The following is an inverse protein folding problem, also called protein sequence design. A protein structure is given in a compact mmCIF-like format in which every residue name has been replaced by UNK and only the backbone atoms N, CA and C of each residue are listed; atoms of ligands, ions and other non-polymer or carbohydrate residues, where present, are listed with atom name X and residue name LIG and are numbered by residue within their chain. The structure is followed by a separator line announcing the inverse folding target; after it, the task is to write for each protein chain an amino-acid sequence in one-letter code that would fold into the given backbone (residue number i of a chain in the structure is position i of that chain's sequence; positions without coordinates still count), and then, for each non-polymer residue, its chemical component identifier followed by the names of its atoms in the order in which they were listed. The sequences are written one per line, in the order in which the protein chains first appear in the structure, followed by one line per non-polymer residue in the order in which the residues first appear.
data_IF_730523928048
#
_entry.id   IF_730523928048
#
_cell.length_a   1.000
_cell.length_b   1.000
_cell.length_c   1.000
_cell.angle_alpha   90.00
_cell.angle_beta   90.00
_cell.angle_gamma   90.00
#
_symmetry.space_group_name_H-M   'P 1'
#
loop_
_entity.id
_entity.type
_entity.pdbx_description
1 polymer ?
#
# COMPACT_ATOMS: atom_id res chain seq x y z
N UNK A 1 9.60 -15.97 -3.07
CA UNK A 1 8.77 -17.28 -2.45
C UNK A 1 7.28 -17.34 -3.24
N UNK A 2 6.37 -18.00 -3.00
CA UNK A 2 5.28 -17.90 -3.29
C UNK A 2 4.49 -17.47 -2.09
N UNK A 3 3.51 -16.61 -2.63
CA UNK A 3 2.70 -15.73 -1.06
C UNK A 3 1.66 -16.90 -1.06
N UNK A 4 1.18 -17.31 0.31
CA UNK A 4 -0.15 -18.03 0.46
C UNK A 4 -0.96 -17.18 0.32
N UNK A 5 -2.17 -18.05 -0.80
CA UNK A 5 -3.42 -17.36 -1.03
C UNK A 5 -4.10 -17.18 0.02
N UNK A 6 -5.39 -16.01 0.09
CA UNK A 6 -6.01 -16.28 0.81
C UNK A 6 -6.30 -14.42 1.57
N UNK A 7 -7.78 -14.08 2.04
CA UNK A 7 -7.86 -12.87 2.74
C UNK A 7 -8.01 -12.95 4.43
N UNK A 8 -7.83 -13.73 4.60
CA UNK A 8 -7.87 -13.97 6.51
C UNK A 8 -6.88 -13.19 7.15
N UNK A 9 -6.91 -12.66 8.45
CA UNK A 9 -5.52 -11.82 8.95
C UNK A 9 -4.41 -12.95 9.20
N UNK A 10 -4.79 -14.30 9.33
CA UNK A 10 -3.61 -15.11 9.48
C UNK A 10 -2.81 -15.67 8.23
N UNK A 11 -3.56 -15.08 7.37
CA UNK A 11 -2.78 -15.43 6.01
C UNK A 11 -2.09 -14.11 5.59
N UNK A 12 -2.43 -12.60 5.83
CA UNK A 12 -1.72 -11.72 5.42
C UNK A 12 -1.12 -11.24 7.17
N UNK A 13 -0.72 -11.98 7.91
CA UNK A 13 0.30 -12.09 8.59
C UNK A 13 1.58 -12.93 8.93
N UNK A 14 1.27 -13.93 8.44
CA UNK A 14 2.45 -15.01 7.60
C UNK A 14 3.23 -14.46 6.30
N UNK A 15 2.06 -13.67 5.49
CA UNK A 15 2.59 -13.36 4.59
C UNK A 15 3.92 -12.19 5.01
N UNK A 16 2.91 -11.64 5.53
CA UNK A 16 4.21 -9.93 6.14
C UNK A 16 5.35 -11.03 6.78
N UNK A 17 5.18 -11.56 8.01
CA UNK A 17 6.05 -12.64 8.38
C UNK A 17 7.27 -13.12 7.77
N UNK A 18 7.00 -13.77 6.39
CA UNK A 18 7.75 -14.49 5.21
C UNK A 18 8.21 -13.82 4.66
N UNK A 19 8.30 -12.26 4.31
CA UNK A 19 8.41 -11.06 3.01
C UNK A 19 9.50 -9.96 4.10
N UNK A 20 9.29 -9.97 5.52
CA UNK A 20 10.10 -9.44 6.52
C UNK A 20 11.50 -10.40 6.24
N UNK A 21 11.18 -11.60 6.55
CA UNK A 21 12.45 -12.81 6.75
C UNK A 21 13.10 -13.03 5.44
N UNK A 22 12.60 -12.22 4.50
CA UNK A 22 12.97 -12.06 2.61
C UNK A 22 13.97 -11.33 2.67
N UNK A 23 13.73 -9.98 4.01
CA UNK A 23 14.73 -8.95 3.48
C UNK A 23 13.73 -7.66 3.11
N UNK A 24 12.39 -8.05 3.28
CA UNK A 24 11.82 -6.93 2.94
C UNK A 24 11.64 -5.92 3.84
N UNK A 25 11.39 -4.47 3.50
CA UNK A 25 11.57 -3.26 4.82
C UNK A 25 10.01 -3.01 5.52
N UNK A 26 9.10 -3.23 6.26
CA UNK A 26 8.12 -3.69 7.23
C UNK A 26 7.20 -3.07 6.39
N UNK A 27 7.08 -1.96 6.11
CA UNK A 27 6.39 -1.16 5.17
C UNK A 27 5.87 -1.93 3.51
N UNK A 28 7.04 -2.57 3.28
CA UNK A 28 7.07 -2.49 1.73
C UNK A 28 5.82 -4.17 1.78
N UNK A 29 6.50 -5.28 3.15
CA UNK A 29 6.55 -6.35 3.34
C UNK A 29 4.55 -6.41 3.28
N UNK A 30 3.97 -5.37 4.84
CA UNK A 30 2.82 -4.97 4.44
C UNK A 30 1.91 -4.53 3.40
N UNK A 31 2.34 -3.97 2.54
CA UNK A 31 1.66 -3.47 1.30
C UNK A 31 1.85 -4.56 0.42
N UNK A 32 2.76 -5.53 -0.03
CA UNK A 32 2.54 -6.57 -0.49
C UNK A 32 1.45 -7.67 -0.24
N UNK A 33 1.73 -7.80 0.78
CA UNK A 33 0.94 -8.89 1.71
C UNK A 33 -0.62 -8.36 1.61
N UNK A 34 -1.06 -6.94 1.70
CA UNK A 34 -2.22 -6.55 1.40
C UNK A 34 -2.61 -6.73 -0.10
N UNK A 35 -1.91 -6.12 -0.51
CA UNK A 35 -2.06 -6.20 -2.26
C UNK A 35 -2.11 -7.92 -2.59
N UNK A 36 -1.44 -8.82 -2.27
CA UNK A 36 -1.84 -10.09 -2.66
C UNK A 36 -3.27 -10.85 -1.78
N UNK A 37 -3.31 -10.05 -1.05
CA UNK A 37 -4.80 -10.63 -0.51
C UNK A 37 -5.87 -9.72 -0.82
N UNK A 38 -5.63 -8.70 -2.00
CA UNK A 38 -6.64 -8.27 -2.58
C UNK A 38 -7.29 -7.18 -1.91
N UNK A 39 -6.88 -7.05 -0.51
CA UNK A 39 -7.39 -6.11 0.26
C UNK A 39 -7.06 -4.42 0.71
N UNK A 40 -7.15 -4.04 -1.01
CA UNK A 40 -6.16 -2.51 -1.08
C UNK A 40 -6.95 -1.58 -0.54
N UNK A 41 -6.79 -0.49 0.25
CA UNK A 41 -7.39 0.82 0.49
C UNK A 41 -8.31 1.40 -0.87
N UNK A 42 -9.76 1.80 -0.55
CA UNK A 42 -10.27 2.30 -1.76
C UNK A 42 -9.46 3.59 -1.55
N UNK A 43 -8.64 3.96 -3.32
CA UNK A 43 -8.64 5.73 -3.24
C UNK A 43 -9.36 6.33 -2.71
N UNK A 44 -8.60 7.40 -2.05
CA UNK A 44 -9.66 8.71 -1.13
C UNK A 44 -9.94 9.65 -2.43
N UNK A 45 -10.65 9.91 -3.31
CA UNK A 45 -11.18 11.05 -3.87
C UNK A 45 -10.34 12.06 -3.21
N UNK A 46 -9.71 12.62 -3.59
CA UNK A 46 -8.56 14.10 -3.28
C UNK A 46 -9.49 15.22 -3.71
N UNK A 47 -10.39 15.62 -2.50
CA UNK A 47 -11.12 17.09 -2.76
C UNK A 47 -9.88 17.83 -3.40
N UNK A 48 -10.54 18.38 -4.56
CA UNK A 48 -9.56 19.50 -5.05
C UNK A 48 -9.12 20.60 -4.09
N UNK A 49 -8.19 20.65 -3.74
CA UNK A 49 -7.35 22.04 -2.96
C UNK A 49 -8.04 22.80 -3.20
N UNK A 50 -8.72 23.70 -2.14
CA UNK A 50 -9.42 24.70 -2.80
C UNK A 50 -7.93 25.59 -2.62
N UNK A 51 -8.00 26.81 -3.80
CA UNK A 51 -6.84 27.06 -4.49
C UNK A 51 -5.37 27.67 -3.62
N UNK A 52 -4.24 27.19 -3.49
CA UNK A 52 -3.41 28.42 -3.87
C UNK A 52 -2.91 28.87 -4.86
N UNK A 53 -3.09 30.02 -4.95
CA UNK A 53 -3.31 30.54 -5.98
C UNK A 53 -2.08 30.21 -7.13
N UNK A 54 -2.13 29.79 -8.41
CA UNK A 54 -1.74 29.38 -9.85
C UNK A 54 -1.25 31.20 -10.14
N UNK A 55 -0.15 31.59 -9.21
CA UNK A 55 0.81 32.61 -9.31
C UNK A 55 1.06 32.58 -10.62
N UNK A 56 0.41 33.90 -11.57
CA UNK A 56 1.28 33.74 -13.28
C UNK A 56 2.49 34.03 -12.96
N UNK A 57 3.35 32.69 -13.73
CA UNK A 57 5.00 33.30 -13.82
C UNK A 57 4.57 34.14 -14.97
N UNK A 58 5.04 35.74 -15.14
CA UNK A 58 5.41 36.39 -16.18
C UNK A 58 7.07 35.22 -16.70
N UNK A 59 6.71 35.85 -17.65
CA UNK A 59 8.28 35.55 -18.78
C UNK A 59 7.62 35.67 -20.14
#
# INVERSE_FOLDING_TARGET
MPLRKGKSDAVVSENISELRHSGYPQKQAVAIAFSNAGRSRKKRKRKPKKGYGVGKRKG
#
